data_IF_101607644148
#
_entry.id   IF_101607644148
#
_cell.length_a   1.000
_cell.length_b   1.000
_cell.length_c   1.000
_cell.angle_alpha   90.00
_cell.angle_beta   90.00
_cell.angle_gamma   90.00
#
_symmetry.space_group_name_H-M   'P 1'
#
loop_
_entity.id
_entity.type
_entity.pdbx_description
1 polymer ?
#
# COMPACT_ATOMS: atom_id res chain seq x y z
N UNK A 1 53.15 -38.28 13.00
CA UNK A 1 53.06 -37.55 12.07
C UNK A 1 51.46 -37.18 11.34
N UNK A 2 51.85 -35.74 11.17
CA UNK A 2 50.39 -34.36 11.00
C UNK A 2 49.83 -34.81 9.65
N UNK A 3 48.75 -34.36 9.02
CA UNK A 3 48.18 -33.25 9.88
C UNK A 3 46.61 -33.39 8.86
N UNK A 4 45.75 -33.30 8.58
CA UNK A 4 44.73 -31.96 9.01
C UNK A 4 43.39 -32.03 8.49
N UNK A 5 42.47 -31.61 9.14
CA UNK A 5 40.86 -31.92 8.92
C UNK A 5 40.37 -30.76 7.90
N UNK A 6 40.38 -30.85 6.93
CA UNK A 6 39.60 -29.49 6.08
C UNK A 6 38.37 -30.40 6.39
N UNK A 7 37.22 -29.69 6.90
CA UNK A 7 36.20 -29.71 6.96
C UNK A 7 35.45 -28.73 6.47
N UNK A 8 34.97 -28.29 4.98
CA UNK A 8 34.54 -26.82 4.54
C UNK A 8 33.67 -26.48 5.49
N UNK A 9 34.33 -25.05 5.92
CA UNK A 9 32.73 -24.32 6.46
C UNK A 9 31.85 -23.88 5.30
N UNK A 10 30.91 -24.66 5.64
CA UNK A 10 29.55 -24.01 4.22
C UNK A 10 28.77 -23.01 5.42
N UNK A 11 29.46 -21.61 4.63
CA UNK A 11 28.40 -20.44 5.02
C UNK A 11 26.91 -20.55 4.05
N UNK A 12 26.43 -21.17 5.14
CA UNK A 12 24.93 -21.25 4.77
C UNK A 12 24.47 -19.53 5.08
N UNK A 13 24.21 -18.71 3.72
CA UNK A 13 23.84 -17.26 3.93
C UNK A 13 22.15 -17.56 3.57
N UNK A 14 21.81 -17.54 5.02
CA UNK A 14 20.11 -17.85 4.90
C UNK A 14 19.19 -16.00 4.45
N UNK A 15 19.30 -16.15 3.47
CA UNK A 15 18.02 -15.35 2.31
C UNK A 15 16.97 -14.42 3.36
N UNK A 16 17.47 -14.04 4.34
CA UNK A 16 16.43 -12.76 5.29
C UNK A 16 15.47 -11.62 3.98
N UNK A 17 15.13 -12.25 3.47
CA UNK A 17 14.29 -11.13 1.88
C UNK A 17 12.94 -10.55 2.99
N UNK A 18 11.83 -11.58 3.45
CA UNK A 18 10.53 -11.02 3.65
C UNK A 18 10.34 -10.53 4.24
N UNK A 19 11.09 -10.05 5.68
CA UNK A 19 10.65 -9.42 6.42
C UNK A 19 10.79 -7.87 6.43
N UNK A 20 12.26 -7.41 5.60
CA UNK A 20 12.51 -5.87 4.90
C UNK A 20 11.36 -5.68 4.06
N UNK A 21 10.96 -6.69 3.35
CA UNK A 21 10.06 -5.99 1.98
C UNK A 21 8.70 -6.31 2.66
N UNK A 22 8.40 -6.96 3.96
CA UNK A 22 7.05 -6.31 4.31
C UNK A 22 6.91 -5.04 4.95
N UNK A 23 7.89 -5.05 5.37
CA UNK A 23 8.11 -3.53 6.46
C UNK A 23 7.94 -2.40 5.38
N UNK A 24 9.14 -2.34 4.42
CA UNK A 24 8.98 -1.25 3.38
C UNK A 24 7.50 -1.81 2.70
N UNK A 25 6.62 -2.48 2.23
CA UNK A 25 5.51 -2.60 1.51
C UNK A 25 4.59 -1.85 2.88
N UNK A 26 4.72 -2.12 4.21
CA UNK A 26 3.73 -0.97 5.10
C UNK A 26 3.94 0.12 4.65
N UNK A 27 5.11 0.77 4.89
CA UNK A 27 5.25 1.99 4.81
C UNK A 27 4.80 2.80 3.61
N UNK A 28 5.24 2.18 2.62
CA UNK A 28 4.52 2.69 1.94
C UNK A 28 3.10 3.07 1.17
N UNK A 29 2.56 2.04 1.45
CA UNK A 29 0.74 1.80 1.78
C UNK A 29 0.48 2.90 2.77
N UNK A 30 1.08 2.96 3.79
CA UNK A 30 0.66 3.88 5.08
C UNK A 30 0.86 5.37 4.67
N UNK A 31 2.35 5.75 3.54
CA UNK A 31 1.98 6.52 2.98
C UNK A 31 1.68 6.97 2.03
N UNK A 32 0.78 6.16 1.12
CA UNK A 32 -0.30 6.77 0.06
C UNK A 32 -1.40 7.01 1.06
N UNK A 33 -2.05 6.56 1.88
CA UNK A 33 -3.21 6.50 2.71
C UNK A 33 -3.17 8.01 3.04
N UNK A 34 -1.56 8.54 3.93
CA UNK A 34 -1.50 9.75 4.31
C UNK A 34 -0.99 10.86 3.53
N UNK A 35 -1.31 10.16 2.18
CA UNK A 35 -1.10 11.75 0.85
C UNK A 35 -2.26 11.66 0.76
N UNK A 36 -3.48 10.80 0.93
CA UNK A 36 -4.94 11.31 0.46
C UNK A 36 -5.51 12.40 1.93
N UNK A 37 -4.99 12.02 2.92
CA UNK A 37 -5.75 12.79 4.67
C UNK A 37 -5.01 13.97 4.31
N UNK A 38 -3.34 14.25 4.08
CA UNK A 38 -2.98 15.73 3.75
C UNK A 38 -3.61 16.27 1.93
N UNK A 39 -4.24 15.75 1.16
CA UNK A 39 -5.07 16.13 0.86
C UNK A 39 -6.47 17.16 1.11
N UNK A 40 -6.56 17.90 0.19
CA UNK A 40 -8.07 19.06 0.29
C UNK A 40 -9.21 17.91 -0.95
N UNK A 41 -8.51 16.37 -1.15
CA UNK A 41 -9.89 15.83 -1.68
C UNK A 41 -10.78 15.04 -0.72
N UNK A 42 -11.69 15.46 -1.76
CA UNK A 42 -12.77 14.01 -1.10
C UNK A 42 -13.09 12.81 -1.75
N UNK A 43 -13.12 11.80 -0.99
CA UNK A 43 -13.71 10.50 -1.41
C UNK A 43 -14.91 10.08 -1.81
N UNK A 44 -15.72 9.54 -2.92
CA UNK A 44 -16.76 8.95 -2.66
C UNK A 44 -16.40 7.65 -2.89
N UNK A 45 -17.46 7.25 -2.17
CA UNK A 45 -18.03 5.21 -1.77
C UNK A 45 -18.97 5.30 -1.36
N UNK A 46 -19.70 4.51 -1.88
CA UNK A 46 -21.47 3.45 -2.38
C UNK A 46 -21.86 4.69 -2.24
N UNK A 47 -21.83 5.91 -3.56
CA UNK A 47 -22.54 6.61 -3.69
C UNK A 47 -22.65 8.44 -2.63
N UNK A 48 -21.62 8.30 -1.67
CA UNK A 48 -21.17 9.08 -0.89
C UNK A 48 -20.33 9.73 -0.43
N UNK A 49 -19.84 10.72 -0.64
CA UNK A 49 -18.76 11.50 -0.26
C UNK A 49 -18.34 11.71 1.10
N UNK A 50 -17.32 11.58 1.37
CA UNK A 50 -16.50 11.62 2.52
C UNK A 50 -15.03 12.61 2.43
N UNK A 51 -14.93 13.50 3.48
CA UNK A 51 -13.98 14.05 3.63
C UNK A 51 -12.45 12.95 3.58
N UNK A 52 -11.32 13.92 3.89
CA UNK A 52 -9.76 13.27 3.42
C UNK A 52 -9.89 11.99 4.85
N UNK A 53 -10.15 12.48 5.74
CA UNK A 53 -9.69 11.91 7.65
C UNK A 53 -10.76 10.59 7.22
N UNK A 54 -12.13 11.00 7.03
CA UNK A 54 -13.00 9.77 7.02
C UNK A 54 -12.36 8.82 5.75
N UNK A 55 -12.00 9.40 4.85
CA UNK A 55 -11.35 8.22 3.40
C UNK A 55 -10.16 7.69 4.27
N UNK A 56 -9.66 8.34 4.57
CA UNK A 56 -8.24 7.53 5.31
C UNK A 56 -8.45 6.31 6.92
N UNK A 57 -9.61 6.97 7.68
CA UNK A 57 -9.63 5.91 8.33
C UNK A 57 -10.44 4.95 8.05
N UNK A 58 -11.17 4.99 7.06
CA UNK A 58 -12.01 4.01 6.14
C UNK A 58 -10.60 2.74 4.85
N UNK A 59 -9.52 3.53 4.55
CA UNK A 59 -8.72 2.95 4.25
C UNK A 59 -7.98 2.34 5.09
N UNK A 60 -7.53 2.86 6.11
CA UNK A 60 -6.28 1.90 7.07
C UNK A 60 -7.44 0.92 8.05
N UNK A 61 -8.54 0.74 7.97
CA UNK A 61 -9.34 -0.28 8.92
C UNK A 61 -9.45 -1.42 7.53
N UNK A 62 -9.57 -1.06 6.50
CA UNK A 62 -9.76 -1.62 5.07
C UNK A 62 -8.17 -2.65 4.47
N UNK A 63 -6.84 -1.84 4.89
CA UNK A 63 -5.73 -2.68 4.79
C UNK A 63 -5.33 -3.54 5.85
N UNK A 64 -5.38 -2.66 7.16
CA UNK A 64 -5.61 -4.16 8.48
C UNK A 64 -5.55 -5.51 8.35
N UNK A 65 -7.25 -5.51 8.05
CA UNK A 65 -8.26 -6.55 7.48
C UNK A 65 -7.67 -7.01 6.13
N UNK A 66 -7.32 -6.62 5.22
CA UNK A 66 -6.01 -7.19 4.12
C UNK A 66 -5.10 -7.74 4.42
N UNK A 67 -4.21 -7.20 5.43
CA UNK A 67 -2.96 -7.54 5.89
C UNK A 67 -3.22 -8.73 6.69
N UNK A 68 -4.28 -9.01 7.68
CA UNK A 68 -4.43 -9.98 8.09
C UNK A 68 -5.22 -11.76 7.74
N UNK A 69 -5.47 -10.89 6.43
CA UNK A 69 -5.47 -11.93 5.04
C UNK A 69 -4.53 -12.44 4.19
N UNK A 70 -3.76 -11.53 4.49
CA UNK A 70 -2.25 -11.67 3.53
C UNK A 70 -2.47 -11.08 2.24
N UNK A 71 -3.63 -10.37 2.22
CA UNK A 71 -4.42 -10.07 0.90
C UNK A 71 -3.87 -8.66 -0.02
N UNK A 72 -2.67 -8.33 0.81
CA UNK A 72 -2.07 -6.68 0.55
C UNK A 72 -0.66 -6.71 0.67
N UNK A 73 0.45 -7.43 0.05
CA UNK A 73 1.73 -7.91 0.46
C UNK A 73 2.49 -6.76 -0.37
N UNK A 74 2.10 -5.82 -1.34
CA UNK A 74 2.52 -4.43 -1.24
C UNK A 74 1.79 -3.51 -1.83
N UNK A 75 2.24 -2.45 -1.77
CA UNK A 75 1.36 -1.22 -2.42
C UNK A 75 0.39 -1.13 -3.32
N UNK A 76 0.77 -2.17 -4.97
CA UNK A 76 0.00 -2.11 -6.40
C UNK A 76 -1.72 -3.10 -5.58
N UNK A 77 -1.21 -4.48 -4.59
CA UNK A 77 -2.44 -5.37 -4.38
C UNK A 77 -3.41 -4.52 -3.49
N UNK A 78 -2.52 -3.31 -2.26
CA UNK A 78 -3.52 -2.25 -1.75
C UNK A 78 -4.32 -1.52 -2.43
N UNK A 79 -3.84 -0.89 -3.57
CA UNK A 79 -4.57 -0.34 -4.67
C UNK A 79 -5.62 -1.06 -5.29
N UNK A 80 -5.29 -1.88 -5.73
CA UNK A 80 -6.44 -2.95 -6.06
C UNK A 80 -7.43 -3.45 -5.44
N UNK A 81 -7.18 -4.02 -4.60
CA UNK A 81 -8.13 -4.69 -3.82
C UNK A 81 -8.75 -3.89 -2.53
N UNK A 82 -7.82 -2.71 -2.22
CA UNK A 82 -8.21 -1.80 -0.79
C UNK A 82 -8.96 -0.30 -1.23
N UNK A 83 -7.82 0.12 -1.88
CA UNK A 83 -8.05 1.49 -2.90
C UNK A 83 -8.80 1.77 -3.62
N UNK A 84 -8.81 0.71 -4.74
CA UNK A 84 -10.05 1.17 -6.02
C UNK A 84 -11.51 1.07 -5.90
N UNK A 85 -11.92 -0.01 -4.79
CA UNK A 85 -13.75 -0.22 -4.97
C UNK A 85 -13.55 -1.04 -3.83
N UNK A 86 -15.35 -1.32 -3.37
CA UNK A 86 -15.61 -1.95 -2.31
C UNK A 86 -15.21 -3.25 -2.49
N UNK A 87 -15.29 -3.75 -1.68
CA UNK A 87 -15.09 -5.32 -1.57
C UNK A 87 -16.52 -5.86 -1.27
N UNK A 88 -17.57 -4.73 -0.63
CA UNK A 88 -19.22 -5.66 -0.92
C UNK A 88 -19.99 -5.23 -1.88
N UNK A 89 -19.74 -4.18 -2.51
CA UNK A 89 -20.82 -3.66 -3.58
C UNK A 89 -19.80 -4.00 -5.10
N UNK A 90 -18.46 -4.14 -4.80
CA UNK A 90 -17.97 -4.09 -6.31
C UNK A 90 -17.57 -2.42 -6.78
N UNK A 91 -18.19 -1.27 -6.43
CA UNK A 91 -18.74 -0.20 -6.82
C UNK A 91 -17.09 0.60 -6.78
N UNK A 92 -16.61 1.16 -8.02
CA UNK A 92 -15.52 1.94 -7.95
C UNK A 92 -15.30 3.11 -7.17
N UNK A 93 -14.44 2.89 -6.32
CA UNK A 93 -14.55 4.35 -5.92
C UNK A 93 -13.87 5.52 -6.23
N UNK A 94 -13.90 6.74 -5.99
CA UNK A 94 -13.61 8.21 -6.65
C UNK A 94 -12.79 9.27 -5.90
N UNK A 95 -12.10 9.94 -6.35
CA UNK A 95 -11.94 11.22 -5.77
C UNK A 95 -11.79 12.52 -6.34
N UNK A 96 -12.35 13.21 -5.94
CA UNK A 96 -12.28 14.49 -6.01
C UNK A 96 -11.67 15.69 -5.50
N UNK A 97 -10.70 16.25 -6.43
CA UNK A 97 -9.63 17.30 -5.57
C UNK A 97 -10.12 18.75 -6.08
N UNK A 98 -9.83 19.68 -5.04
CA UNK A 98 -10.44 21.27 -5.61
C UNK A 98 -9.75 21.79 -6.65
N UNK A 99 -10.35 21.98 -7.87
CA UNK A 99 -10.27 22.69 -9.25
C UNK A 99 -9.66 21.37 -9.80
N UNK A 100 -10.08 20.30 -9.78
CA UNK A 100 -10.14 19.27 -10.59
C UNK A 100 -10.76 18.14 -10.92
N UNK A 101 -11.02 17.70 -11.79
CA UNK A 101 -12.22 16.37 -12.80
C UNK A 101 -11.88 15.40 -11.56
N UNK A 102 -13.19 14.95 -11.33
CA UNK A 102 -13.40 13.50 -10.50
C UNK A 102 -12.94 12.35 -11.13
N UNK A 103 -12.38 11.73 -10.72
CA UNK A 103 -11.35 10.57 -10.89
C UNK A 103 -11.31 9.44 -10.32
N UNK A 104 -11.28 8.21 -10.79
CA UNK A 104 -10.71 6.76 -10.31
C UNK A 104 -9.88 6.49 -9.06
N UNK A 105 -10.53 6.44 -7.78
CA UNK A 105 -9.13 6.19 -6.71
C UNK A 105 -8.74 5.75 -7.06
N UNK A 106 -8.21 4.29 -8.08
CA UNK A 106 -7.60 3.31 -8.20
C UNK A 106 -6.58 3.96 -8.83
N UNK A 107 -6.82 4.55 -9.84
CA UNK A 107 -5.84 5.77 -11.20
C UNK A 107 -4.90 6.95 -9.97
N UNK A 108 -5.74 7.42 -9.30
CA UNK A 108 -5.40 8.61 -8.52
C UNK A 108 -4.20 8.04 -7.38
N UNK A 109 -4.43 6.77 -7.02
CA UNK A 109 -3.54 5.98 -5.57
C UNK A 109 -2.47 5.91 -6.99
N UNK A 110 -2.65 4.69 -8.03
CA UNK A 110 -1.63 4.15 -8.89
C UNK A 110 -0.53 5.53 -9.31
N UNK A 111 -1.00 6.65 -9.53
CA UNK A 111 -0.34 8.14 -9.75
C UNK A 111 0.47 8.19 -8.74
N UNK A 112 -0.14 8.39 -6.88
CA UNK A 112 0.78 9.04 -6.03
C UNK A 112 1.91 7.84 -5.66
N UNK A 113 1.43 6.98 -5.61
CA UNK A 113 2.64 5.53 -5.87
C UNK A 113 3.88 5.67 -6.98
N UNK A 114 3.50 6.00 -8.00
CA UNK A 114 4.48 6.45 -9.04
C UNK A 114 5.24 7.59 -8.29
N UNK A 115 4.40 8.48 -7.95
CA UNK A 115 4.96 9.77 -7.85
C UNK A 115 6.30 9.37 -6.56
N UNK A 116 5.82 9.02 -5.36
CA UNK A 116 6.62 8.46 -4.43
C UNK A 116 7.90 7.99 -4.62
N UNK A 117 7.67 7.14 -5.49
CA UNK A 117 8.78 6.29 -5.47
C UNK A 117 9.85 6.93 -6.58
N UNK A 118 9.53 7.62 -7.48
CA UNK A 118 10.50 9.17 -7.85
C UNK A 118 11.32 9.71 -7.60
N UNK A 119 10.33 10.53 -6.15
CA UNK A 119 11.07 11.46 -4.94
C UNK A 119 12.07 11.43 -4.64
N UNK A 120 13.28 12.37 -4.82
CA UNK A 120 14.41 11.30 -3.94
C UNK A 120 13.94 11.65 -2.47
N UNK A 121 14.26 10.24 -1.44
CA UNK A 121 14.19 10.35 -0.08
C UNK A 121 15.42 10.72 0.65
#
# INVERSE_FOLDING_TARGET
MAAALLALAACAATTQAGAADAGAADAEIRALIGQLEGSACRFQRNGRWHDARQAQAHLLRKYDAARRRGLSPDAEAFIEHAASRSSLSGRAYRVACPGQAERNAGEWFAERLAASRRAPR
#
